data_IF_556439023569
#
_entry.id   IF_556439023569
#
_cell.length_a   1.000
_cell.length_b   1.000
_cell.length_c   1.000
_cell.angle_alpha   90.00
_cell.angle_beta   90.00
_cell.angle_gamma   90.00
#
_symmetry.space_group_name_H-M   'P 1'
#
loop_
_entity.id
_entity.type
_entity.pdbx_description
1 polymer ?
#
# COMPACT_ATOMS: atom_id res chain seq x y z
N UNK A 1 -23.11 78.54 6.98
CA UNK A 1 -23.34 76.90 6.16
C UNK A 1 -22.01 76.58 6.18
N UNK A 2 -20.71 76.94 5.65
CA UNK A 2 -19.56 76.07 5.75
C UNK A 2 -18.91 75.94 6.45
N UNK A 3 -19.54 76.07 7.67
CA UNK A 3 -18.36 75.72 9.24
C UNK A 3 -19.04 74.34 9.49
N UNK A 4 -20.17 74.11 9.48
CA UNK A 4 -20.98 73.15 9.76
C UNK A 4 -20.84 71.92 8.33
N UNK A 5 -20.54 72.01 7.28
CA UNK A 5 -20.01 71.13 6.48
C UNK A 5 -18.50 70.43 6.57
N UNK A 6 -17.95 71.39 7.21
CA UNK A 6 -16.66 71.38 7.56
C UNK A 6 -16.45 70.45 8.62
N UNK A 7 -17.38 70.00 9.27
CA UNK A 7 -17.32 69.83 10.92
C UNK A 7 -18.14 68.37 10.10
N UNK A 8 -19.49 68.45 9.65
CA UNK A 8 -19.41 66.53 9.58
C UNK A 8 -18.62 66.29 8.55
N UNK A 9 -17.73 66.67 7.54
CA UNK A 9 -17.13 66.13 6.79
C UNK A 9 -15.56 65.23 7.45
N UNK A 10 -14.95 66.14 8.68
CA UNK A 10 -13.81 65.80 9.26
C UNK A 10 -14.55 64.79 10.45
N UNK A 11 -15.92 64.80 10.85
CA UNK A 11 -16.29 63.48 12.05
C UNK A 11 -16.55 62.45 10.73
N UNK A 12 -17.11 62.41 9.34
CA UNK A 12 -17.17 61.33 8.76
C UNK A 12 -15.57 60.48 8.47
N UNK A 13 -14.07 60.95 8.16
CA UNK A 13 -13.34 60.98 8.12
C UNK A 13 -12.58 60.07 9.24
N UNK A 14 -12.45 60.41 10.45
CA UNK A 14 -12.39 59.49 11.84
C UNK A 14 -13.34 58.72 11.78
N UNK A 15 -14.31 58.29 11.49
CA UNK A 15 -15.01 57.21 11.52
C UNK A 15 -14.52 55.96 10.60
N UNK A 16 -13.55 55.87 9.56
CA UNK A 16 -12.93 55.10 8.81
C UNK A 16 -11.82 54.91 9.00
N UNK A 17 -11.04 55.29 9.69
CA UNK A 17 -9.72 55.11 10.32
C UNK A 17 -10.11 53.93 11.53
N UNK A 18 -10.60 53.04 12.23
CA UNK A 18 -11.09 51.94 13.31
C UNK A 18 -11.58 51.19 12.77
N UNK A 19 -11.49 50.26 11.63
CA UNK A 19 -11.77 49.70 11.49
C UNK A 19 -10.94 48.75 10.80
N UNK A 20 -9.62 48.60 11.48
CA UNK A 20 -8.64 47.35 11.55
C UNK A 20 -8.76 46.70 13.08
N UNK A 21 -9.68 45.75 12.73
CA UNK A 21 -10.27 44.53 13.55
C UNK A 21 -8.80 43.65 13.52
N UNK A 22 -7.99 43.22 14.05
CA UNK A 22 -6.88 42.56 13.46
C UNK A 22 -7.31 41.22 14.16
N UNK A 23 -7.34 40.59 12.94
CA UNK A 23 -8.16 39.07 12.62
C UNK A 23 -7.04 38.05 13.26
N UNK A 24 -6.83 37.97 14.59
CA UNK A 24 -6.10 36.76 15.25
C UNK A 24 -6.31 35.57 14.35
N UNK A 25 -5.08 35.03 13.61
CA UNK A 25 -4.69 34.01 12.90
C UNK A 25 -5.33 32.85 13.53
N UNK A 26 -5.95 32.03 13.51
CA UNK A 26 -6.32 30.74 14.04
C UNK A 26 -5.30 30.18 13.94
N UNK A 27 -4.50 29.68 15.14
CA UNK A 27 -2.96 28.88 15.32
C UNK A 27 -4.10 27.36 14.54
N UNK A 28 -3.26 26.38 13.33
CA UNK A 28 -3.66 25.32 13.41
C UNK A 28 -3.58 24.63 14.78
N UNK A 29 -4.89 23.72 14.75
CA UNK A 29 -5.10 22.75 15.99
C UNK A 29 -3.87 21.63 15.41
N UNK A 30 -2.87 21.41 15.57
CA UNK A 30 -2.41 20.44 14.84
C UNK A 30 -2.10 18.87 16.24
N UNK A 31 -2.74 19.07 17.35
CA UNK A 31 -2.77 18.14 18.27
C UNK A 31 -3.74 17.03 17.75
N UNK A 32 -4.88 17.10 17.37
CA UNK A 32 -5.59 15.38 16.87
C UNK A 32 -4.95 15.38 15.71
N UNK A 33 -3.94 15.47 14.86
CA UNK A 33 -3.37 14.73 13.83
C UNK A 33 -2.31 14.01 13.97
N UNK A 34 -1.64 14.37 14.93
CA UNK A 34 -0.54 13.49 15.76
C UNK A 34 -0.86 12.21 16.60
N UNK A 35 -1.98 12.04 16.71
CA UNK A 35 -2.70 11.24 17.83
C UNK A 35 -2.82 10.10 16.85
N UNK A 36 -4.27 10.65 15.77
CA UNK A 36 -4.62 9.86 14.86
C UNK A 36 -3.50 9.09 14.08
N UNK A 37 -2.60 9.85 13.69
CA UNK A 37 -1.17 8.89 12.96
C UNK A 37 -0.52 8.04 13.87
N UNK A 38 -0.33 8.00 15.05
CA UNK A 38 0.22 7.52 16.16
C UNK A 38 -0.75 5.83 16.41
N UNK A 39 -1.88 6.27 16.55
CA UNK A 39 -2.97 5.73 16.63
C UNK A 39 -3.15 4.32 15.49
N UNK A 40 -3.01 5.23 14.18
CA UNK A 40 -3.10 4.35 12.87
C UNK A 40 -1.86 3.65 12.63
N UNK A 41 -0.57 4.18 13.01
CA UNK A 41 0.90 3.40 12.59
C UNK A 41 0.79 2.32 13.83
N UNK A 42 0.26 2.44 15.11
CA UNK A 42 0.20 1.45 15.63
C UNK A 42 -0.88 0.36 15.81
N UNK A 43 -1.89 0.47 15.06
CA UNK A 43 -2.87 -0.47 14.39
C UNK A 43 -2.04 -1.28 12.75
N UNK A 44 -1.55 -0.69 12.61
CA UNK A 44 -0.59 -1.04 11.58
C UNK A 44 0.08 -2.56 11.32
N UNK A 45 0.80 -1.51 12.80
CA UNK A 45 2.18 -2.67 13.28
C UNK A 45 1.43 -4.03 13.94
N UNK A 46 0.80 -3.72 14.37
CA UNK A 46 0.03 -4.84 15.32
C UNK A 46 -0.90 -5.84 14.21
N UNK A 47 -1.48 -5.23 13.11
CA UNK A 47 -1.60 -6.03 11.97
C UNK A 47 -0.79 -7.10 11.18
N UNK A 48 0.18 -6.20 10.62
CA UNK A 48 1.47 -6.89 10.46
C UNK A 48 1.89 -7.87 10.95
N UNK A 49 2.15 -7.52 12.20
CA UNK A 49 2.93 -8.59 13.31
C UNK A 49 1.76 -9.82 13.70
N UNK A 50 0.46 -9.87 13.15
CA UNK A 50 -0.39 -10.73 13.59
C UNK A 50 -0.91 -11.81 12.33
N UNK A 51 -0.52 -10.89 11.05
CA UNK A 51 0.09 -11.86 9.66
C UNK A 51 1.02 -12.40 9.33
N UNK A 52 2.64 -11.97 9.97
CA UNK A 52 3.44 -12.46 9.98
C UNK A 52 3.30 -13.83 11.12
N UNK A 53 2.64 -13.87 12.18
CA UNK A 53 2.71 -15.09 13.30
C UNK A 53 1.58 -15.57 11.99
N UNK A 54 0.88 -15.92 11.41
CA UNK A 54 0.40 -16.49 10.80
C UNK A 54 0.73 -16.92 10.25
N UNK A 55 1.35 -16.60 9.14
CA UNK A 55 2.65 -16.98 7.61
C UNK A 55 3.39 -18.11 8.43
N UNK A 56 3.80 -17.56 9.72
CA UNK A 56 4.96 -18.61 10.17
C UNK A 56 4.35 -19.74 10.90
N UNK A 57 3.06 -19.49 11.33
CA UNK A 57 2.13 -20.95 11.63
C UNK A 57 1.71 -21.48 10.53
N UNK A 58 1.74 -21.27 9.77
CA UNK A 58 1.11 -22.08 8.09
C UNK A 58 2.74 -22.82 7.99
N UNK A 59 3.90 -22.04 7.86
CA UNK A 59 4.93 -22.53 7.27
C UNK A 59 5.62 -23.92 8.42
N UNK A 60 5.30 -23.37 9.90
CA UNK A 60 5.83 -24.43 10.90
C UNK A 60 4.58 -25.71 10.81
N UNK A 61 3.50 -25.85 10.29
CA UNK A 61 2.72 -26.63 9.83
C UNK A 61 3.15 -27.79 8.69
N UNK A 62 3.42 -27.04 7.92
CA UNK A 62 4.11 -27.32 5.91
C UNK A 62 5.48 -27.74 6.57
N UNK A 63 5.66 -29.18 6.72
CA UNK A 63 6.94 -29.95 6.88
C UNK A 63 7.65 -30.57 5.30
N UNK A 64 6.59 -30.41 4.54
CA UNK A 64 7.00 -30.61 3.61
C UNK A 64 7.89 -30.10 1.88
N UNK A 65 7.17 -28.68 2.53
CA UNK A 65 8.22 -27.74 1.36
C UNK A 65 9.42 -26.62 2.13
N UNK A 66 10.71 -26.38 1.58
CA UNK A 66 11.93 -25.64 1.71
C UNK A 66 11.57 -24.30 1.66
N UNK A 67 10.52 -23.76 3.46
CA UNK A 67 10.80 -22.32 2.59
C UNK A 67 11.66 -21.13 2.55
N UNK A 68 11.99 -20.04 1.81
CA UNK A 68 12.92 -19.31 1.94
C UNK A 68 12.33 -17.95 2.31
N UNK A 69 12.94 -17.07 3.06
CA UNK A 69 12.77 -16.14 3.12
C UNK A 69 13.67 -15.40 2.59
N UNK A 70 12.17 -14.30 2.22
CA UNK A 70 12.93 -13.30 1.41
C UNK A 70 13.63 -12.21 1.64
N UNK A 71 14.55 -11.19 0.83
CA UNK A 71 14.71 -10.04 1.48
C UNK A 71 13.87 -9.16 1.05
N UNK A 72 12.71 -9.33 0.40
CA UNK A 72 11.93 -8.69 -0.04
C UNK A 72 10.41 -8.23 1.20
N UNK A 73 10.60 -9.22 2.52
CA UNK A 73 9.52 -8.95 3.09
C UNK A 73 8.15 -10.16 2.87
N UNK A 74 8.97 -11.45 2.75
CA UNK A 74 7.36 -11.87 1.88
C UNK A 74 8.49 -13.60 2.22
N UNK A 75 7.96 -14.68 2.28
CA UNK A 75 8.25 -15.84 2.31
C UNK A 75 7.49 -16.88 0.93
N UNK A 76 8.49 -17.62 0.60
CA UNK A 76 8.50 -18.43 -0.66
C UNK A 76 8.48 -19.67 -0.93
N UNK A 77 8.01 -20.73 -1.60
CA UNK A 77 8.67 -21.79 -1.78
C UNK A 77 8.75 -22.62 -3.10
N UNK A 78 9.27 -23.00 -3.62
CA UNK A 78 9.48 -23.40 -5.50
C UNK A 78 9.15 -24.58 -5.69
N UNK A 79 7.76 -24.38 -6.58
CA UNK A 79 6.88 -25.74 -6.94
C UNK A 79 7.93 -26.98 -7.53
N UNK A 80 7.88 -25.67 -8.95
CA UNK A 80 8.94 -26.01 -10.17
C UNK A 80 9.68 -25.28 -9.79
N UNK A 81 11.73 -25.85 -10.37
CA UNK A 81 12.75 -24.87 -10.90
C UNK A 81 13.28 -25.25 -11.88
N UNK A 82 13.69 -24.43 -13.11
CA UNK A 82 14.53 -24.70 -13.87
C UNK A 82 15.98 -24.19 -13.62
N UNK A 83 16.64 -25.93 -13.50
CA UNK A 83 18.02 -25.94 -13.95
C UNK A 83 19.13 -25.08 -14.90
N UNK A 84 17.73 -25.53 -15.73
CA UNK A 84 18.79 -25.11 -17.31
C UNK A 84 18.79 -23.58 -17.32
N UNK A 85 17.73 -22.88 -16.88
CA UNK A 85 17.32 -21.19 -16.69
C UNK A 85 18.41 -20.38 -15.78
N UNK A 86 19.09 -19.40 -16.54
CA UNK A 86 20.00 -18.57 -15.75
C UNK A 86 19.85 -16.86 -16.09
N UNK A 87 18.43 -16.68 -16.75
CA UNK A 87 18.29 -15.64 -16.80
C UNK A 87 16.78 -15.18 -15.91
N UNK A 88 17.27 -13.73 -15.07
CA UNK A 88 16.27 -13.58 -14.01
C UNK A 88 15.32 -12.22 -15.16
N UNK A 89 14.35 -11.84 -14.95
CA UNK A 89 13.39 -10.57 -15.56
C UNK A 89 13.97 -8.93 -15.24
N UNK A 90 14.80 -8.65 -15.33
CA UNK A 90 15.02 -7.30 -15.86
C UNK A 90 14.12 -6.11 -16.05
N UNK A 91 14.50 -4.63 -15.51
CA UNK A 91 13.63 -3.62 -15.71
C UNK A 91 13.58 -3.43 -17.23
N UNK A 92 12.63 -3.41 -17.64
CA UNK A 92 11.94 -3.37 -19.00
C UNK A 92 11.74 -4.62 -20.00
N UNK A 93 12.08 -5.65 -19.36
CA UNK A 93 11.71 -6.74 -19.57
C UNK A 93 9.97 -7.23 -19.74
N UNK A 94 9.70 -8.24 -20.68
CA UNK A 94 7.94 -8.58 -20.74
C UNK A 94 8.16 -9.75 -20.13
N UNK A 95 7.32 -10.39 -18.85
CA UNK A 95 7.29 -10.82 -18.09
C UNK A 95 5.59 -11.85 -18.94
N UNK A 96 5.48 -13.01 -18.86
CA UNK A 96 4.43 -13.53 -19.23
C UNK A 96 4.28 -14.73 -17.80
N UNK A 97 2.88 -14.61 -17.46
CA UNK A 97 2.65 -15.09 -16.47
C UNK A 97 1.07 -15.73 -16.07
N UNK A 98 0.94 -16.66 -15.28
CA UNK A 98 0.21 -17.14 -14.40
C UNK A 98 -0.08 -17.17 -12.92
N UNK A 99 -1.44 -16.48 -12.46
CA UNK A 99 -1.14 -16.65 -11.19
C UNK A 99 -2.77 -17.06 -10.59
N UNK A 100 -2.83 -17.89 -9.28
CA UNK A 100 -3.88 -17.67 -8.72
C UNK A 100 -3.94 -17.25 -6.93
N UNK A 101 -4.65 -16.45 -6.63
CA UNK A 101 -4.69 -15.88 -5.39
C UNK A 101 -5.49 -16.21 -3.96
N UNK A 102 -4.72 -17.18 -2.98
CA UNK A 102 -6.43 -16.59 -1.86
C UNK A 102 -5.44 -16.28 -0.65
N UNK A 103 -6.65 -16.29 0.14
CA UNK A 103 -6.45 -15.57 1.57
C UNK A 103 -4.93 -16.35 2.62
N UNK A 104 -5.02 -16.21 3.76
CA UNK A 104 -4.13 -16.77 4.61
C UNK A 104 -4.67 -18.04 5.29
N UNK A 105 -6.36 -17.77 4.90
CA UNK A 105 -7.57 -18.79 5.87
C UNK A 105 -7.19 -19.80 4.55
N UNK A 106 -7.06 -19.83 3.00
CA UNK A 106 -7.35 -21.05 2.26
C UNK A 106 -8.62 -20.25 1.00
N UNK A 107 -9.24 -19.17 1.64
CA UNK A 107 -10.32 -18.87 0.51
C UNK A 107 -10.01 -18.46 -0.92
N UNK A 108 -10.24 -18.53 -2.18
CA UNK A 108 -9.70 -18.33 -3.12
C UNK A 108 -10.96 -17.35 -3.80
N UNK A 109 -9.79 -16.16 -3.78
CA UNK A 109 -10.01 -14.78 -4.24
C UNK A 109 -9.79 -14.47 -5.84
N UNK A 110 -9.14 -15.02 -6.10
CA UNK A 110 -8.98 -14.54 -8.00
C UNK A 110 -8.18 -16.43 -8.22
N UNK A 111 -8.74 -16.77 -9.32
CA UNK A 111 -8.28 -17.90 -10.26
C UNK A 111 -7.28 -17.81 -11.04
N UNK A 112 -6.47 -18.97 -11.67
CA UNK A 112 -5.78 -18.42 -13.23
C UNK A 112 -6.94 -18.21 -14.24
N UNK A 113 -6.39 -17.82 -15.32
CA UNK A 113 -7.23 -17.06 -15.65
C UNK A 113 -7.48 -18.46 -17.23
N UNK A 114 -8.66 -19.26 -17.50
CA UNK A 114 -8.87 -20.25 -18.47
C UNK A 114 -7.52 -20.33 -19.67
N UNK A 115 -7.82 -19.07 -20.06
CA UNK A 115 -6.99 -18.29 -21.62
C UNK A 115 -6.32 -17.44 -21.23
N UNK A 116 -5.60 -17.24 -20.58
CA UNK A 116 -5.09 -15.75 -20.19
C UNK A 116 -3.60 -15.82 -19.42
N UNK A 117 -2.77 -15.49 -19.81
CA UNK A 117 -1.32 -15.36 -19.40
C UNK A 117 -1.57 -13.78 -19.10
N UNK A 118 -1.11 -13.50 -17.90
CA UNK A 118 -0.76 -11.75 -17.60
C UNK A 118 0.14 -11.54 -18.12
N UNK A 119 0.69 -10.53 -18.91
CA UNK A 119 1.55 -9.81 -19.10
C UNK A 119 2.06 -8.80 -18.37
N UNK A 120 3.66 -8.36 -17.82
CA UNK A 120 4.09 -7.51 -16.84
C UNK A 120 4.94 -6.56 -17.61
N UNK A 121 5.23 -5.73 -17.76
CA UNK A 121 6.27 -4.93 -18.38
C UNK A 121 7.01 -4.23 -17.20
N UNK A 122 8.35 -4.98 -16.64
CA UNK A 122 9.17 -4.87 -15.44
C UNK A 122 9.24 -3.84 -15.11
N UNK A 123 9.21 -3.28 -14.17
CA UNK A 123 9.08 -1.57 -14.06
C UNK A 123 8.38 -0.82 -14.63
N UNK A 124 8.21 -0.88 -15.75
CA UNK A 124 7.01 -0.02 -16.61
C UNK A 124 5.92 0.24 -15.90
N UNK A 125 5.29 -1.05 -15.49
CA UNK A 125 3.85 -1.06 -15.49
C UNK A 125 3.70 -1.34 -13.67
N UNK A 126 2.31 -0.90 -12.95
CA UNK A 126 1.75 -0.78 -11.37
C UNK A 126 1.26 -1.95 -11.01
N UNK A 127 2.40 -3.23 -10.29
CA UNK A 127 1.40 -4.08 -9.83
C UNK A 127 1.95 -4.16 -8.15
N UNK A 128 1.67 -4.76 -7.52
CA UNK A 128 1.78 -4.16 -5.92
C UNK A 128 2.73 -5.29 -5.57
N UNK A 129 4.19 -4.36 -5.05
CA UNK A 129 5.78 -5.09 -4.28
C UNK A 129 5.76 -6.16 -4.45
N UNK A 130 5.13 -7.26 -3.71
CA UNK A 130 5.40 -8.63 -3.93
C UNK A 130 5.27 -9.41 -4.79
N UNK A 131 4.37 -8.91 -5.99
CA UNK A 131 4.04 -9.60 -7.46
C UNK A 131 5.83 -9.30 -7.55
N UNK A 132 5.67 -8.01 -7.64
CA UNK A 132 6.69 -7.39 -8.54
C UNK A 132 8.47 -8.06 -7.81
N UNK A 133 8.44 -8.49 -7.04
CA UNK A 133 9.57 -9.13 -6.67
C UNK A 133 9.78 -10.41 -6.96
N UNK A 134 8.42 -11.07 -7.11
CA UNK A 134 8.54 -12.38 -7.06
C UNK A 134 8.73 -13.05 -8.40
N UNK A 135 7.94 -12.47 -9.05
CA UNK A 135 8.44 -12.47 -10.88
C UNK A 135 10.17 -12.09 -11.23
N UNK A 136 10.64 -11.15 -10.57
CA UNK A 136 11.85 -10.89 -10.59
C UNK A 136 13.01 -12.61 -10.01
N UNK A 137 12.11 -12.97 -8.75
CA UNK A 137 13.05 -14.11 -8.45
C UNK A 137 12.96 -15.22 -9.26
N UNK A 138 11.98 -15.70 -9.77
CA UNK A 138 11.82 -16.56 -11.07
C UNK A 138 11.94 -16.61 -11.79
N UNK A 139 12.62 -17.49 -12.92
CA UNK A 139 13.36 -18.05 -14.06
C UNK A 139 12.32 -18.03 -14.90
N UNK A 140 12.74 -18.45 -16.24
CA UNK A 140 11.84 -18.74 -16.98
C UNK A 140 11.43 -20.51 -16.70
N UNK A 141 10.09 -20.86 -16.75
CA UNK A 141 9.22 -22.26 -16.58
C UNK A 141 9.45 -22.51 -14.77
N UNK A 142 9.66 -21.61 -14.12
CA UNK A 142 9.98 -21.93 -12.47
C UNK A 142 8.68 -21.52 -12.22
N UNK A 143 7.83 -22.41 -11.04
CA UNK A 143 6.79 -22.02 -10.30
C UNK A 143 7.01 -21.98 -8.69
N UNK A 144 6.43 -20.95 -8.08
CA UNK A 144 6.37 -21.09 -6.63
C UNK A 144 5.23 -20.67 -5.51
N UNK A 145 4.67 -20.81 -4.59
CA UNK A 145 4.14 -20.66 -3.57
C UNK A 145 4.86 -19.42 -3.00
N UNK A 146 4.23 -18.05 -2.79
CA UNK A 146 4.45 -16.89 -2.10
C UNK A 146 3.38 -16.70 -1.37
N UNK A 147 3.90 -16.14 0.46
CA UNK A 147 2.98 -15.48 0.92
C UNK A 147 3.51 -14.31 1.26
N UNK A 148 2.44 -13.07 1.29
CA UNK A 148 2.64 -11.56 1.21
C UNK A 148 1.72 -11.45 2.48
N UNK A 149 2.93 -10.33 3.52
CA UNK A 149 2.10 -9.85 4.33
C UNK A 149 1.21 -8.60 3.39
N UNK A 150 0.31 -8.16 4.20
CA UNK A 150 -0.16 -6.57 3.82
C UNK A 150 0.44 -5.80 3.09
N UNK A 151 1.51 -5.54 3.85
CA UNK A 151 2.68 -4.72 3.64
C UNK A 151 3.49 -4.55 2.39
N UNK A 152 3.28 -5.85 1.94
CA UNK A 152 3.86 -5.91 0.77
C UNK A 152 3.01 -6.49 -0.75
N UNK A 153 1.64 -6.81 -0.18
CA UNK A 153 0.57 -7.45 -1.24
C UNK A 153 -0.26 -5.77 -1.33
N UNK A 154 -1.71 -5.90 -1.17
CA UNK A 154 -2.72 -4.55 -1.60
C UNK A 154 -2.43 -3.78 -0.24
N UNK A 155 -2.12 -3.79 0.67
CA UNK A 155 -1.92 -2.87 1.38
C UNK A 155 -3.26 -2.45 2.75
N UNK A 156 -3.41 -1.62 2.93
CA UNK A 156 -4.69 -0.63 3.63
C UNK A 156 -5.74 -0.46 2.84
N UNK A 157 -5.53 -0.29 1.71
CA UNK A 157 -6.90 -0.16 0.79
C UNK A 157 -7.25 -1.63 0.12
N UNK A 158 -7.18 -2.65 -0.19
CA UNK A 158 -6.91 -3.75 -0.77
C UNK A 158 -6.89 -3.37 -2.45
N UNK A 159 -7.57 -4.10 -3.60
CA UNK A 159 -7.47 -4.20 -4.58
C UNK A 159 -9.00 -3.41 -4.83
N UNK A 160 -10.03 -2.98 -4.40
CA UNK A 160 -11.35 -2.09 -4.73
C UNK A 160 -12.64 -3.38 -4.75
N UNK A 161 -11.90 -4.94 -5.30
CA UNK A 161 -13.22 -5.59 -5.69
C UNK A 161 -13.10 -6.81 -4.78
N UNK A 162 -12.48 -8.03 -5.00
CA UNK A 162 -12.20 -9.41 -3.62
C UNK A 162 -11.38 -9.01 -2.55
N UNK A 163 -10.28 -8.01 -2.92
CA UNK A 163 -9.65 -7.65 -1.47
C UNK A 163 -9.72 -6.95 -0.79
N UNK A 164 -10.50 -7.39 0.39
CA UNK A 164 -10.79 -5.81 1.16
C UNK A 164 -10.32 -6.28 2.45
N UNK A 165 -10.63 -5.21 3.32
CA UNK A 165 -10.32 -5.86 4.90
C UNK A 165 -11.03 -6.73 5.61
N UNK A 166 -10.70 -7.62 6.19
CA UNK A 166 -9.46 -7.95 6.55
C UNK A 166 -8.27 -8.66 5.86
N UNK A 167 -8.36 -9.03 4.52
CA UNK A 167 -8.33 -10.49 3.78
C UNK A 167 -6.75 -9.92 2.82
N UNK A 168 -6.22 -8.99 3.83
CA UNK A 168 -5.37 -8.22 2.55
C UNK A 168 -4.03 -9.19 2.82
N UNK A 169 -3.49 -9.97 3.71
CA UNK A 169 -1.77 -10.93 3.28
C UNK A 169 -2.78 -11.76 2.46
N UNK A 170 -1.76 -12.56 1.73
CA UNK A 170 -1.85 -13.17 0.72
C UNK A 170 -0.84 -14.12 0.19
#
# INVERSE_FOLDING_TARGET
MNILKKIIALSAIGIVLTSCADRQARHPITKKTSTFLKESAMKNKALLASEEALIDSIIKKDTLHNFIDSQHGFKFYYLNQNPEAHYTAQFGDIVTYDYSLSDLQGNQLYQEKPDGEYKYYVDKEEVFQGLRSALKLLKEKESGVFYFPSSVAYGYRGDKDKISLPSRAI
#
